data_IF_284600362074
#
_entry.id   IF_284600362074
#
_cell.length_a   1.000
_cell.length_b   1.000
_cell.length_c   1.000
_cell.angle_alpha   90.00
_cell.angle_beta   90.00
_cell.angle_gamma   90.00
#
_symmetry.space_group_name_H-M   'P 1'
#
loop_
_entity.id
_entity.type
_entity.pdbx_description
1 polymer ?
#
# COMPACT_ATOMS: atom_id res chain seq x y z
N UNK A 1 1.68 -3.67 2.29
CA UNK A 1 0.71 -4.99 1.45
C UNK A 1 0.50 -4.31 0.01
N UNK A 2 -0.38 -5.22 -1.16
CA UNK A 2 -0.78 -4.47 -2.50
C UNK A 2 -1.70 -5.40 -2.66
N UNK A 3 -3.12 -4.91 -2.62
CA UNK A 3 -4.23 -5.81 -3.31
C UNK A 3 -3.94 -5.43 -4.89
N UNK A 4 -4.25 -6.76 -6.04
CA UNK A 4 -3.80 -6.98 -7.06
C UNK A 4 -5.55 -7.57 -7.53
N UNK A 5 -5.39 -7.68 -8.93
CA UNK A 5 -6.41 -9.12 -9.59
C UNK A 5 -5.17 -9.58 -10.16
N UNK A 6 -5.83 -10.93 -10.53
CA UNK A 6 -5.16 -11.97 -11.35
C UNK A 6 -5.28 -11.67 -12.58
N UNK A 7 -3.83 -11.25 -13.19
CA UNK A 7 -4.03 -10.79 -14.78
C UNK A 7 -3.44 -11.71 -15.50
N UNK A 8 -3.95 -11.64 -17.20
CA UNK A 8 -2.97 -13.24 -18.04
C UNK A 8 -1.83 -12.23 -18.97
N UNK A 9 -2.47 -10.50 -18.75
CA UNK A 9 -1.21 -9.13 -19.67
C UNK A 9 0.04 -8.91 -18.59
N UNK A 10 -0.32 -9.42 -17.55
CA UNK A 10 0.86 -9.02 -16.29
C UNK A 10 0.99 -9.80 -15.15
N UNK A 11 1.85 -10.15 -14.36
CA UNK A 11 1.64 -11.12 -13.23
C UNK A 11 1.71 -10.10 -11.97
N UNK A 12 1.52 -10.75 -10.92
CA UNK A 12 1.16 -9.95 -9.36
C UNK A 12 2.30 -9.02 -8.97
N UNK A 13 3.21 -9.52 -9.45
CA UNK A 13 4.51 -9.00 -9.27
C UNK A 13 5.23 -7.80 -10.08
N UNK A 14 4.45 -7.69 -11.22
CA UNK A 14 4.50 -6.54 -12.31
C UNK A 14 4.31 -5.29 -11.65
N UNK A 15 5.07 -4.16 -12.26
CA UNK A 15 4.04 -2.86 -12.27
C UNK A 15 2.79 -3.00 -13.11
N UNK A 16 1.77 -2.78 -13.25
CA UNK A 16 0.53 -2.58 -14.08
C UNK A 16 1.35 -1.13 -14.89
N UNK A 17 0.32 -1.56 -16.19
CA UNK A 17 1.12 -0.26 -17.13
C UNK A 17 1.18 0.75 -17.10
N UNK A 18 0.00 1.21 -16.00
CA UNK A 18 -0.59 2.51 -15.43
C UNK A 18 0.52 3.09 -14.54
N UNK A 19 0.68 2.37 -14.01
CA UNK A 19 2.12 2.13 -12.94
C UNK A 19 3.82 2.68 -13.65
N UNK A 20 3.64 1.87 -14.56
CA UNK A 20 4.82 2.13 -15.28
C UNK A 20 4.99 3.55 -15.74
N UNK A 21 3.72 4.05 -16.39
CA UNK A 21 3.13 5.46 -16.73
C UNK A 21 3.55 6.44 -15.83
N UNK A 22 3.09 6.03 -14.58
CA UNK A 22 3.63 7.33 -13.63
C UNK A 22 4.83 7.25 -12.89
N UNK A 23 5.19 5.66 -12.90
CA UNK A 23 6.74 5.67 -11.94
C UNK A 23 6.28 5.23 -10.47
N UNK A 24 5.20 4.86 -10.25
CA UNK A 24 4.85 4.66 -9.02
C UNK A 24 3.74 3.89 -9.04
N UNK A 25 4.13 2.48 -7.89
CA UNK A 25 2.78 1.62 -7.14
C UNK A 25 2.45 2.03 -5.66
N UNK A 26 1.04 1.40 -5.60
CA UNK A 26 0.26 1.45 -4.70
C UNK A 26 0.43 1.07 -3.92
N UNK A 27 0.50 1.07 -2.17
CA UNK A 27 0.86 -0.46 -1.14
C UNK A 27 -0.09 0.32 -0.19
N UNK A 28 -0.71 -0.63 0.69
CA UNK A 28 -1.10 -0.40 1.53
C UNK A 28 -0.59 -0.66 3.07
N UNK A 29 0.01 -0.24 4.37
CA UNK A 29 0.99 -0.48 5.83
C UNK A 29 -0.35 -0.52 6.38
N UNK A 30 -0.14 -2.22 6.99
CA UNK A 30 -1.13 -1.97 7.90
C UNK A 30 -0.33 -2.72 9.41
N UNK A 31 -0.49 -1.95 10.31
CA UNK A 31 -0.16 -1.82 11.77
C UNK A 31 -1.24 -1.61 13.10
N UNK A 32 -1.04 -2.54 13.63
CA UNK A 32 -2.12 -2.41 14.99
C UNK A 32 -2.77 -0.99 15.54
N UNK A 33 -1.66 0.08 15.24
CA UNK A 33 -2.22 1.51 15.46
C UNK A 33 -2.53 2.24 13.77
N UNK A 34 -2.87 1.94 12.50
CA UNK A 34 -2.89 1.68 11.19
C UNK A 34 -3.88 1.05 10.56
N UNK A 35 -5.00 0.64 11.34
CA UNK A 35 -5.99 0.19 10.87
C UNK A 35 -6.79 0.78 9.55
N UNK A 36 -7.24 -0.34 8.86
CA UNK A 36 -8.67 0.30 7.57
C UNK A 36 -9.33 -0.77 7.24
N UNK A 37 -10.53 -0.33 7.41
CA UNK A 37 -11.52 -0.96 6.97
C UNK A 37 -11.69 -2.57 5.77
N UNK A 38 -10.83 -2.02 4.78
CA UNK A 38 -10.61 -2.59 3.38
C UNK A 38 -9.53 -2.11 2.26
N UNK A 39 -9.50 -2.59 0.89
CA UNK A 39 -8.64 -2.38 0.32
C UNK A 39 -8.76 -1.34 -1.12
N UNK A 40 -8.06 -0.79 -1.17
CA UNK A 40 -8.51 0.06 -2.16
C UNK A 40 -9.21 -0.59 -3.84
N UNK A 41 -9.79 0.09 -4.22
CA UNK A 41 -10.67 -0.50 -5.36
C UNK A 41 -12.14 -1.61 -4.94
N UNK A 42 -11.67 -2.42 -3.32
CA UNK A 42 -12.59 -3.67 -3.08
C UNK A 42 -11.45 -4.79 -3.49
N UNK A 43 -10.27 -4.75 -3.78
CA UNK A 43 -9.49 -5.94 -4.29
C UNK A 43 -10.01 -6.94 -2.73
N UNK A 44 -9.90 -8.40 -3.58
CA UNK A 44 -10.02 -9.41 -2.77
C UNK A 44 -8.88 -10.22 -2.09
N UNK A 45 -7.63 -10.24 -3.14
CA UNK A 45 -6.42 -10.88 -2.74
C UNK A 45 -5.35 -9.71 -3.16
N UNK A 46 -4.14 -10.43 -2.77
CA UNK A 46 -2.99 -9.69 -3.21
C UNK A 46 -1.94 -9.90 -2.54
N UNK A 47 -0.73 -9.39 -2.19
CA UNK A 47 0.77 -10.57 -1.89
C UNK A 47 1.23 -8.79 -0.81
N UNK A 48 1.87 -9.22 0.45
CA UNK A 48 2.52 -9.13 1.22
C UNK A 48 3.83 -8.99 0.95
N UNK A 49 4.54 -7.83 1.20
CA UNK A 49 6.01 -7.72 1.34
C UNK A 49 6.92 -7.64 2.46
N UNK A 50 8.43 -7.90 2.29
CA UNK A 50 8.83 -7.64 3.32
C UNK A 50 9.34 -6.65 3.80
N UNK A 51 8.82 -6.24 5.26
CA UNK A 51 9.92 -4.70 5.42
C UNK A 51 11.34 -4.70 5.60
N UNK A 52 12.03 -3.80 4.98
CA UNK A 52 13.18 -3.09 4.17
C UNK A 52 14.71 -4.06 5.48
N UNK A 53 14.12 -3.90 6.71
CA UNK A 53 15.07 -4.76 7.88
C UNK A 53 15.28 -6.00 8.18
N UNK A 54 13.80 -7.01 7.81
CA UNK A 54 13.72 -8.19 7.51
C UNK A 54 13.97 -9.08 6.29
N UNK A 55 14.04 -8.17 5.61
CA UNK A 55 13.85 -8.82 3.48
C UNK A 55 14.97 -9.80 3.19
N UNK A 56 15.10 -10.93 3.01
CA UNK A 56 16.43 -11.65 2.69
C UNK A 56 17.20 -10.92 2.04
N UNK A 57 18.88 -11.03 2.23
CA UNK A 57 19.75 -10.13 1.82
C UNK A 57 19.92 -9.78 -0.12
N UNK A 58 19.14 -10.76 -0.43
CA UNK A 58 18.96 -10.60 -1.56
C UNK A 58 18.39 -10.00 -2.69
N UNK A 59 17.50 -9.93 -2.28
CA UNK A 59 16.10 -8.59 -2.66
C UNK A 59 16.69 -7.52 -2.68
N UNK A 60 15.33 -6.88 -3.54
CA UNK A 60 15.74 -5.14 -3.37
C UNK A 60 14.88 -4.45 -2.80
N UNK A 61 15.64 -3.77 -2.66
CA UNK A 61 14.69 -2.71 -1.64
C UNK A 61 13.72 -1.80 -2.70
N UNK A 62 12.54 -2.04 -1.53
CA UNK A 62 11.24 -1.00 -2.39
C UNK A 62 11.46 0.26 -1.55
N UNK A 63 11.86 1.16 -2.51
CA UNK A 63 11.92 2.41 -2.46
C UNK A 63 10.75 3.35 -2.31
N UNK A 64 10.23 3.65 -0.94
CA UNK A 64 8.99 4.42 -0.51
C UNK A 64 9.35 5.91 -1.01
N UNK A 65 8.33 6.08 -1.86
CA UNK A 65 8.25 7.50 -2.39
C UNK A 65 7.47 8.59 -1.43
N UNK A 66 6.40 8.49 -0.83
CA UNK A 66 5.62 9.20 -0.40
C UNK A 66 4.80 8.48 0.40
N UNK A 67 3.98 9.24 1.66
CA UNK A 67 3.23 8.42 2.16
C UNK A 67 1.94 8.92 2.53
N UNK A 68 0.47 8.62 2.30
CA UNK A 68 -0.95 9.08 2.96
C UNK A 68 -1.77 8.55 4.46
N UNK A 69 -2.09 9.56 5.10
CA UNK A 69 -2.70 8.98 5.56
C UNK A 69 -3.97 8.01 5.50
N UNK A 70 -4.78 8.38 4.56
CA UNK A 70 -6.05 8.36 3.91
C UNK A 70 -5.42 8.16 2.49
N UNK A 71 -6.44 7.23 1.59
CA UNK A 71 -6.23 6.91 0.16
C UNK A 71 -5.88 8.45 -0.72
N UNK A 72 -4.78 8.59 -1.21
CA UNK A 72 -4.33 9.87 -1.69
C UNK A 72 -4.65 10.16 -3.01
N UNK A 73 -5.26 9.27 -3.80
CA UNK A 73 -5.33 9.74 -5.30
C UNK A 73 -4.27 9.78 -6.07
N UNK A 74 -3.56 8.79 -6.05
CA UNK A 74 -2.07 8.85 -6.57
C UNK A 74 -1.80 8.57 -8.07
N UNK A 75 -3.11 7.81 -8.45
CA UNK A 75 -2.79 7.92 -10.13
C UNK A 75 -3.69 9.13 -10.50
N UNK A 76 -4.04 10.11 -10.02
CA UNK A 76 -4.00 11.44 -10.68
C UNK A 76 -3.52 12.69 -10.05
N UNK A 77 -1.88 12.08 -9.79
CA UNK A 77 -1.07 13.00 -9.07
C UNK A 77 0.17 13.21 -9.90
N UNK A 78 0.76 14.64 -9.89
CA UNK A 78 2.21 14.68 -10.70
C UNK A 78 2.86 13.54 -9.61
N UNK A 79 4.37 13.69 -10.31
CA UNK A 79 5.53 13.22 -9.47
C UNK A 79 5.34 11.84 -8.61
N UNK A 80 5.06 10.91 -9.88
CA UNK A 80 4.34 9.64 -9.01
C UNK A 80 3.70 8.99 -8.49
N UNK A 81 2.97 10.08 -8.51
CA UNK A 81 1.89 10.14 -7.27
C UNK A 81 1.97 10.99 -6.27
N UNK A 82 3.07 11.60 -5.91
CA UNK A 82 3.87 11.96 -4.88
C UNK A 82 3.62 13.84 -4.87
N UNK A 83 3.13 13.92 -6.08
CA UNK A 83 2.69 15.50 -6.64
C UNK A 83 1.79 16.24 -6.16
N UNK A 84 1.66 17.33 -6.77
CA UNK A 84 -0.11 17.94 -6.82
C UNK A 84 -1.08 17.05 -7.34
N UNK A 85 -2.56 17.37 -7.18
CA UNK A 85 -3.54 16.59 -8.10
C UNK A 85 -3.64 17.30 -9.50
N UNK A 86 -3.10 16.87 -10.35
CA UNK A 86 -3.14 17.20 -11.86
C UNK A 86 -4.79 17.19 -12.77
N UNK A 87 -5.48 16.69 -12.32
CA UNK A 87 -7.25 16.58 -12.59
C UNK A 87 -8.24 17.33 -11.88
N UNK A 88 -8.94 17.01 -11.40
CA UNK A 88 -10.13 17.01 -10.44
C UNK A 88 -9.38 17.93 -9.55
N UNK A 89 -8.53 18.00 -8.99
CA UNK A 89 -7.91 18.63 -7.61
C UNK A 89 -6.94 19.66 -8.26
N UNK A 90 -6.63 19.86 -9.60
CA UNK A 90 -5.31 20.76 -9.94
C UNK A 90 -4.71 22.00 -9.40
N UNK A 91 -3.27 21.29 -9.00
CA UNK A 91 -2.40 22.41 -8.25
C UNK A 91 -3.12 22.56 -6.46
N UNK A 92 -3.74 21.24 -6.22
CA UNK A 92 -4.08 20.91 -4.84
C UNK A 92 -3.63 19.96 -4.19
N UNK A 93 -2.86 19.52 -2.90
CA UNK A 93 -2.58 18.64 -2.15
C UNK A 93 -0.90 18.31 -2.52
N UNK A 94 -0.52 19.51 -2.55
CA UNK A 94 0.97 19.26 -2.94
C UNK A 94 1.95 18.96 -2.14
N UNK A 95 2.72 18.47 -1.79
CA UNK A 95 3.77 17.28 -0.43
C UNK A 95 3.68 18.17 0.57
N UNK A 96 3.53 17.55 1.74
CA UNK A 96 3.09 17.99 2.87
C UNK A 96 4.64 18.69 3.63
N UNK A 97 6.04 18.79 3.41
CA UNK A 97 7.10 19.42 3.60
C UNK A 97 6.32 20.97 3.04
N UNK A 98 6.39 20.75 1.42
CA UNK A 98 6.52 21.94 0.42
C UNK A 98 5.48 22.97 1.65
N UNK A 99 4.24 22.66 1.86
CA UNK A 99 3.21 23.11 2.48
C UNK A 99 2.95 23.40 3.97
N UNK A 100 4.27 23.25 5.01
CA UNK A 100 5.13 23.57 6.57
C UNK A 100 4.18 22.40 7.06
N UNK A 101 3.56 21.31 6.72
CA UNK A 101 2.63 20.29 6.85
C UNK A 101 3.73 19.51 7.81
N UNK A 102 4.20 19.42 9.13
CA UNK A 102 4.99 18.48 9.08
C UNK A 102 5.11 17.67 10.19
N UNK A 103 3.92 17.59 10.75
CA UNK A 103 3.50 16.62 11.83
C UNK A 103 1.64 16.28 11.62
N UNK A 104 1.00 15.35 12.33
CA UNK A 104 -0.44 15.10 12.44
C UNK A 104 -0.87 16.46 12.57
N UNK A 105 -1.04 16.94 13.64
CA UNK A 105 -1.42 18.37 14.18
C UNK A 105 -1.44 19.15 12.99
N UNK A 106 -0.48 19.53 12.72
CA UNK A 106 -0.54 20.27 10.58
C UNK A 106 -1.48 19.47 9.79
N UNK A 107 -1.41 18.23 9.67
CA UNK A 107 -1.92 16.98 8.67
C UNK A 107 -3.05 17.24 8.71
N UNK A 108 -3.63 16.94 10.05
CA UNK A 108 -5.46 17.55 10.70
C UNK A 108 -6.12 18.71 10.19
N UNK A 109 -5.26 19.76 10.64
CA UNK A 109 -5.26 20.85 10.18
C UNK A 109 -5.77 21.53 8.88
N UNK A 110 -4.61 20.92 8.18
CA UNK A 110 -4.75 21.22 6.57
C UNK A 110 -6.02 20.62 5.96
N UNK A 111 -5.87 18.94 6.25
CA UNK A 111 -6.98 18.13 5.72
C UNK A 111 -8.50 18.76 6.12
N UNK A 112 -8.94 19.76 7.22
CA UNK A 112 -9.89 19.66 7.74
C UNK A 112 -10.42 21.27 6.83
N UNK A 113 -9.09 21.83 6.67
CA UNK A 113 -9.58 23.45 5.84
C UNK A 113 -9.58 23.32 4.28
N UNK A 114 -9.62 21.67 3.80
CA UNK A 114 -9.85 21.35 2.65
C UNK A 114 -11.57 20.29 2.58
N UNK A 115 -11.92 20.74 3.91
CA UNK A 115 -13.26 20.04 4.13
C UNK A 115 -13.28 18.73 4.07
N UNK A 116 -11.65 17.72 4.58
CA UNK A 116 -11.46 16.65 4.69
C UNK A 116 -11.77 15.84 3.25
N UNK A 117 -11.10 16.47 2.17
CA UNK A 117 -11.29 15.50 0.86
C UNK A 117 -10.31 14.73 0.21
N UNK A 118 -9.97 13.92 0.46
CA UNK A 118 -8.99 12.96 -0.06
C UNK A 118 -8.11 13.30 -0.89
N UNK A 119 -8.84 13.61 -2.41
CA UNK A 119 -8.08 14.45 -3.61
C UNK A 119 -7.45 16.01 -3.04
N UNK A 120 -7.41 16.35 -1.90
CA UNK A 120 -6.74 17.94 -2.18
C UNK A 120 -5.73 17.95 -0.76
N UNK A 121 -5.86 16.16 -0.07
CA UNK A 121 -4.99 16.15 1.09
C UNK A 121 -3.28 16.07 0.40
N UNK A 122 -2.16 16.30 1.92
CA UNK A 122 -1.13 16.33 1.23
C UNK A 122 -0.37 14.49 1.72
N UNK A 123 0.25 14.62 1.29
CA UNK A 123 0.87 13.03 1.27
C UNK A 123 2.76 13.64 1.57
N UNK A 124 3.25 12.61 2.95
CA UNK A 124 4.83 13.12 3.42
C UNK A 124 5.77 12.56 2.68
N UNK A 125 6.30 13.30 1.89
CA UNK A 125 7.70 12.92 1.48
C UNK A 125 8.75 11.83 1.99
N UNK A 126 8.90 10.46 1.98
CA UNK A 126 9.87 10.05 2.45
C UNK A 126 10.93 9.17 2.12
N UNK A 127 11.23 9.78 0.44
CA UNK A 127 12.42 9.96 -0.38
C UNK A 127 13.71 10.04 1.14
N UNK A 128 14.76 9.16 1.07
CA UNK A 128 16.00 8.84 1.36
C UNK A 128 16.90 10.56 1.30
N UNK A 129 16.76 11.18 0.18
CA UNK A 129 16.94 12.20 0.45
C UNK A 129 16.29 13.44 1.11
N UNK A 130 15.93 13.25 1.68
CA UNK A 130 14.98 14.59 2.58
C UNK A 130 15.43 14.03 4.02
N UNK A 131 14.95 15.65 4.89
CA UNK A 131 16.01 15.48 5.95
C UNK A 131 14.33 14.60 7.10
N UNK A 132 14.51 13.69 7.58
CA UNK A 132 14.14 12.59 9.05
C UNK A 132 13.18 11.81 7.54
N UNK A 133 13.38 10.95 6.85
CA UNK A 133 12.04 10.32 6.59
C UNK A 133 11.26 9.65 7.43
N UNK A 134 11.90 9.05 8.30
CA UNK A 134 11.85 8.31 8.84
C UNK A 134 10.44 8.86 10.44
N UNK A 135 10.84 9.83 10.81
CA UNK A 135 9.81 10.77 11.65
C UNK A 135 8.52 11.14 10.24
N UNK A 136 8.88 11.31 8.94
CA UNK A 136 7.63 11.91 7.88
C UNK A 136 6.82 10.83 8.26
N UNK A 137 7.13 9.54 7.72
CA UNK A 137 6.74 8.69 7.84
C UNK A 137 5.90 8.07 9.25
N UNK A 138 6.38 8.44 10.12
CA UNK A 138 5.60 8.20 11.74
C UNK A 138 4.86 9.15 11.95
N UNK A 139 4.72 10.62 11.12
CA UNK A 139 3.72 11.46 11.35
C UNK A 139 3.07 11.17 10.51
N UNK A 140 2.77 10.29 9.58
CA UNK A 140 1.86 9.98 8.71
C UNK A 140 1.16 8.98 9.49
N UNK A 141 1.56 7.69 10.18
CA UNK A 141 0.85 7.18 11.21
C UNK A 141 -0.02 7.84 11.88
N UNK A 142 0.97 8.91 12.56
CA UNK A 142 0.14 9.58 13.94
C UNK A 142 -1.03 10.38 13.35
N UNK A 143 -1.15 10.67 11.88
CA UNK A 143 -1.97 11.62 11.20
C UNK A 143 -3.33 10.33 11.06
N UNK A 144 -3.37 9.43 10.68
CA UNK A 144 -4.42 8.29 10.77
C UNK A 144 -5.22 8.26 12.57
N UNK A 145 -4.57 8.42 13.54
CA UNK A 145 -5.26 8.29 14.56
C UNK A 145 -6.17 9.53 14.75
N UNK A 146 -5.92 10.67 13.77
CA UNK A 146 -6.25 11.75 13.98
C UNK A 146 -7.54 12.05 13.37
N UNK A 147 -7.75 11.07 11.83
CA UNK A 147 -9.06 11.17 10.67
C UNK A 147 -10.14 11.38 11.70
N UNK A 148 -11.19 11.90 11.24
CA UNK A 148 -13.02 12.09 11.28
C UNK A 148 -13.09 10.65 11.29
N UNK A 149 -13.24 9.92 12.99
CA UNK A 149 -13.81 8.44 13.21
C UNK A 149 -15.46 8.89 12.90
N UNK A 150 -15.81 7.69 11.55
CA UNK A 150 -17.20 7.52 11.89
C UNK A 150 -16.91 6.23 13.37
N UNK A 151 -18.23 6.37 14.43
CA UNK A 151 -17.85 5.68 15.65
C UNK A 151 -17.60 3.95 15.48
N UNK A 152 -16.66 3.93 16.11
CA UNK A 152 -16.46 2.23 16.15
C UNK A 152 -15.95 2.24 14.57
N UNK A 153 -15.66 2.69 13.34
CA UNK A 153 -15.14 1.84 12.43
C UNK A 153 -14.22 2.55 11.84
N UNK A 154 -12.83 1.56 11.12
CA UNK A 154 -11.55 1.89 11.04
C UNK A 154 -11.91 2.99 9.67
N UNK A 155 -10.82 4.12 9.37
CA UNK A 155 -11.08 4.90 8.35
C UNK A 155 -11.02 3.80 6.67
N UNK A 156 -10.99 4.63 5.44
CA UNK A 156 -10.27 3.96 4.48
C UNK A 156 -9.10 3.34 4.79
N UNK A 157 -8.35 2.95 3.56
CA UNK A 157 -7.10 2.47 2.87
C UNK A 157 -6.31 3.76 3.73
N UNK A 158 -5.06 3.75 3.93
CA UNK A 158 -3.52 4.72 3.92
C UNK A 158 -2.87 3.94 2.63
N UNK A 159 -2.59 4.89 2.08
CA UNK A 159 -1.81 4.86 0.69
C UNK A 159 -0.35 5.26 0.94
N UNK A 160 0.49 4.37 0.58
CA UNK A 160 2.39 4.01 0.68
C UNK A 160 2.10 4.32 -1.05
N UNK A 161 3.08 5.10 -1.59
CA UNK A 161 3.52 5.06 -2.96
C UNK A 161 5.05 5.07 -2.87
N UNK A 162 5.06 3.58 -3.77
CA UNK A 162 6.54 3.20 -4.06
C UNK A 162 7.08 3.35 -5.51
N UNK A 163 7.90 4.00 -5.62
CA UNK A 163 8.66 3.82 -7.14
C UNK A 163 8.67 2.30 -8.06
N UNK A 164 8.43 2.20 -9.13
CA UNK A 164 8.27 1.57 -10.02
C UNK A 164 9.28 0.18 -9.44
N UNK A 165 9.90 -1.00 -10.27
CA UNK A 165 10.89 -1.60 -10.08
C UNK A 165 10.79 -2.45 -11.78
N UNK A 166 12.41 -2.96 -12.27
CA UNK A 166 12.39 -4.15 -13.35
C UNK A 166 11.77 -5.50 -13.08
N UNK A 167 11.13 -5.81 -13.90
CA UNK A 167 9.68 -6.44 -14.08
C UNK A 167 10.92 -7.91 -14.25
N UNK A 168 12.48 -7.83 -14.31
CA UNK A 168 12.98 -9.14 -15.12
C UNK A 168 13.47 -10.46 -13.83
N UNK A 169 13.31 -10.45 -12.70
CA UNK A 169 13.12 -11.57 -12.39
C UNK A 169 12.35 -11.22 -10.17
N UNK A 170 11.85 -12.50 -10.72
CA UNK A 170 10.63 -12.48 -9.46
C UNK A 170 11.43 -13.10 -8.22
N UNK A 171 12.31 -13.04 -7.81
CA UNK A 171 13.35 -13.90 -7.22
C UNK A 171 14.04 -12.98 -6.40
N UNK A 172 14.06 -11.56 -6.74
CA UNK A 172 14.73 -10.44 -6.41
C UNK A 172 13.49 -9.42 -6.07
N UNK A 173 12.35 -10.29 -6.12
CA UNK A 173 11.51 -9.31 -5.46
C UNK A 173 11.05 -9.85 -3.52
N UNK A 174 11.14 -8.66 -2.92
CA UNK A 174 10.86 -9.24 -1.54
C UNK A 174 9.34 -9.10 -0.91
N UNK A 175 8.97 -10.34 -1.77
CA UNK A 175 7.35 -10.59 -1.66
C UNK A 175 7.78 -11.88 -0.25
N UNK A 176 6.88 -11.61 0.54
CA UNK A 176 6.88 -12.87 1.50
C UNK A 176 5.55 -13.86 1.51
N UNK A 177 4.32 -13.55 1.07
CA UNK A 177 3.60 -14.24 0.90
C UNK A 177 2.02 -13.28 -0.18
N UNK A 178 1.25 -14.57 -0.11
CA UNK A 178 0.17 -14.37 -1.33
C UNK A 178 -0.84 -13.77 0.08
N UNK A 179 -1.95 -13.10 -0.02
CA UNK A 179 -2.84 -13.12 0.88
C UNK A 179 -4.08 -13.45 -0.40
N UNK A 180 -5.36 -13.14 0.63
CA UNK A 180 -6.49 -12.88 0.53
C UNK A 180 -7.42 -12.82 1.62
N UNK A 181 -8.85 -11.87 1.50
CA UNK A 181 -9.07 -11.03 2.75
C UNK A 181 -10.31 -11.52 2.11
N UNK A 182 -10.94 -12.09 1.21
CA UNK A 182 -12.45 -12.32 1.06
C UNK A 182 -12.76 -13.74 0.17
N UNK A 183 -13.26 -14.83 0.29
CA UNK A 183 -12.95 -16.14 0.09
C UNK A 183 -13.13 -15.94 -1.68
N UNK A 184 -13.73 -15.27 -2.18
CA UNK A 184 -13.52 -14.52 -3.39
C UNK A 184 -12.53 -14.57 -4.01
N UNK A 185 -11.31 -13.94 -3.61
CA UNK A 185 -10.21 -13.65 -3.35
C UNK A 185 -9.29 -14.96 -3.79
N UNK A 186 -9.13 -15.88 -3.21
CA UNK A 186 -8.51 -17.09 -3.05
C UNK A 186 -8.38 -17.82 -4.45
N UNK A 187 -9.03 -17.60 -5.39
CA UNK A 187 -9.02 -18.42 -6.37
C UNK A 187 -7.76 -17.73 -7.24
N UNK A 188 -8.08 -16.42 -7.37
CA UNK A 188 -6.81 -15.21 -7.70
C UNK A 188 -5.28 -16.17 -6.62
N UNK A 189 -5.55 -15.60 -5.80
CA UNK A 189 -4.66 -15.70 -4.98
C UNK A 189 -3.86 -17.21 -5.54
N UNK A 190 -4.54 -18.14 -5.88
CA UNK A 190 -3.87 -19.66 -5.98
C UNK A 190 -3.82 -19.55 -7.57
N UNK A 191 -3.90 -19.02 -8.46
CA UNK A 191 -2.97 -18.77 -9.89
C UNK A 191 -2.18 -17.70 -9.65
N UNK A 192 -1.74 -16.64 -8.82
CA UNK A 192 -0.94 -15.90 -8.11
C UNK A 192 0.29 -17.32 -8.10
N UNK A 193 -0.08 -17.57 -6.87
CA UNK A 193 0.96 -18.76 -6.45
C UNK A 193 0.90 -19.68 -7.55
N UNK A 194 0.48 -20.19 -8.53
CA UNK A 194 1.16 -21.10 -9.38
C UNK A 194 1.87 -20.24 -10.53
N UNK A 195 1.51 -18.88 -11.06
CA UNK A 195 2.46 -18.32 -11.45
C UNK A 195 3.94 -17.97 -10.95
N UNK A 196 4.33 -18.00 -9.59
CA UNK A 196 4.96 -17.66 -8.80
C UNK A 196 6.00 -18.70 -9.09
N UNK A 197 5.26 -20.02 -9.00
CA UNK A 197 5.91 -21.51 -8.33
C UNK A 197 6.67 -21.36 -9.97
N UNK A 198 6.06 -21.29 -11.26
CA UNK A 198 6.66 -21.34 -12.25
C UNK A 198 7.48 -20.32 -12.94
N UNK A 199 7.27 -19.16 -12.63
CA UNK A 199 8.64 -17.74 -12.71
C UNK A 199 9.79 -18.71 -12.03
N UNK A 200 9.45 -19.12 -10.76
CA UNK A 200 10.88 -18.95 -9.44
C UNK A 200 11.33 -20.47 -9.05
N UNK A 201 10.60 -21.65 -9.56
CA UNK A 201 10.51 -22.91 -8.68
C UNK A 201 10.49 -22.70 -7.05
N UNK A 202 10.03 -21.52 -6.51
CA UNK A 202 9.50 -21.22 -5.17
C UNK A 202 8.33 -21.56 -4.66
N UNK A 203 8.32 -21.88 -3.79
CA UNK A 203 6.89 -21.61 -2.84
C UNK A 203 6.53 -20.59 -2.06
N UNK A 204 5.10 -20.27 -2.70
CA UNK A 204 4.94 -18.57 -1.86
C UNK A 204 3.83 -18.92 -1.29
N UNK A 205 3.47 -18.87 0.21
CA UNK A 205 2.63 -19.31 0.87
C UNK A 205 1.24 -17.92 0.41
N UNK A 206 0.10 -18.98 0.51
CA UNK A 206 -0.83 -18.21 0.47
C UNK A 206 -1.67 -17.70 2.01
N UNK A 207 -1.87 -17.02 2.75
CA UNK A 207 -2.38 -16.42 4.29
C UNK A 207 -4.09 -15.94 3.54
N UNK A 208 -5.09 -16.11 4.77
CA UNK A 208 -6.00 -15.57 4.95
C UNK A 208 -6.13 -14.29 5.35
N UNK A 209 -6.27 -13.05 5.50
CA UNK A 209 -5.91 -11.59 6.07
C UNK A 209 -7.55 -11.44 6.17
N UNK A 210 -7.60 -11.35 7.26
CA UNK A 210 -9.00 -10.79 8.26
C UNK A 210 -8.44 -8.73 8.62
N UNK A 211 -9.15 -8.18 7.82
CA UNK A 211 -9.02 -6.80 8.61
C UNK A 211 -9.54 -6.41 9.91
N UNK A 212 -9.49 -6.03 10.61
CA UNK A 212 -10.40 -5.56 11.47
C UNK A 212 -11.90 -4.44 11.18
N UNK A 213 -12.64 -4.73 12.11
CA UNK A 213 -13.88 -4.40 11.12
C UNK A 213 -14.60 -3.07 12.57
N UNK A 214 -13.96 -3.30 13.08
CA UNK A 214 -13.71 -1.91 14.20
C UNK A 214 -12.58 -1.79 15.36
N UNK A 215 -12.64 -0.51 15.58
CA UNK A 215 -11.42 0.15 16.12
C UNK A 215 -10.90 -0.94 17.21
N UNK A 216 -11.43 -2.00 18.15
CA UNK A 216 -11.42 -2.45 18.57
C UNK A 216 -10.53 -3.95 18.38
N UNK A 217 -10.76 -4.19 16.98
CA UNK A 217 -10.11 -5.98 16.91
C UNK A 217 -8.70 -5.18 15.95
N UNK A 218 -8.27 -6.25 16.09
CA UNK A 218 -6.71 -6.48 14.95
C UNK A 218 -7.19 -7.07 14.16
N UNK A 219 -6.26 -6.81 13.02
CA UNK A 219 -5.99 -7.71 11.98
C UNK A 219 -5.25 -8.99 12.30
N UNK A 220 -5.72 -10.02 11.65
CA UNK A 220 -5.53 -11.26 11.36
C UNK A 220 -5.14 -12.26 10.60
N UNK A 221 -4.19 -12.59 10.68
CA UNK A 221 -3.50 -13.67 9.49
C UNK A 221 -3.41 -15.02 9.68
N UNK A 222 -3.89 -16.51 8.62
CA UNK A 222 -4.08 -17.35 9.17
C UNK A 222 -3.66 -17.91 7.87
N UNK A 223 -2.80 -18.87 8.50
CA UNK A 223 -2.47 -20.26 7.17
C UNK A 223 -3.18 -21.51 6.86
N UNK A 224 -3.19 -21.52 5.89
CA UNK A 224 -4.12 -23.14 5.88
C UNK A 224 -3.77 -23.93 4.94
N UNK A 225 -3.16 -24.84 5.01
CA UNK A 225 -3.27 -25.94 3.96
C UNK A 225 -3.47 -26.70 2.54
N UNK A 226 -4.96 -26.05 2.98
CA UNK A 226 -5.78 -26.96 1.97
C UNK A 226 -6.04 -25.18 1.10
N UNK A 227 -5.33 -23.87 1.54
CA UNK A 227 -5.57 -22.97 0.18
C UNK A 227 -4.27 -23.20 -0.06
N UNK A 228 -3.23 -23.79 -0.14
CA UNK A 228 -1.99 -24.26 -0.93
C UNK A 228 -2.37 -25.20 -2.62
N UNK A 229 -1.76 -24.77 -3.55
CA UNK A 229 -2.17 -25.38 -4.39
C UNK A 229 -1.42 -26.22 -5.05
N UNK A 230 0.47 -25.97 -4.47
CA UNK A 230 1.69 -26.01 -5.15
C UNK A 230 2.20 -26.58 -3.65
N UNK A 231 3.11 -27.55 -4.07
CA UNK A 231 4.17 -28.57 -3.10
C UNK A 231 5.08 -27.05 -2.32
N UNK A 232 5.28 -26.68 -1.24
CA UNK A 232 7.19 -26.47 -1.25
C UNK A 232 8.22 -27.18 -1.52
#
# INVERSE_FOLDING_TARGET
MRGTIHSNDYKFWQPSPSSIKSGGVSFSYLRKDAKFKRLAYGYKNGFIVFPEHIAPKDRIDFSVLCAFPIDGYTNERANQGCGENITKAKGKGKPCQEQNVMNSDDWIKNYRKVNSQDLFQCGFNVTKDVNNPAIAFYQMLESIKKLPRTPNTPPKQNEIRISTWKENDPNKLPIEALFYSENSGLADAQKDQRDYKNATGKFLPIVKMLLARTLNEDALFKFNIADQVIKS
#
